data_IF_402120225805
#
_entry.id   IF_402120225805
#
_cell.length_a   1.000
_cell.length_b   1.000
_cell.length_c   1.000
_cell.angle_alpha   90.00
_cell.angle_beta   90.00
_cell.angle_gamma   90.00
#
_symmetry.space_group_name_H-M   'P 1'
#
loop_
_entity.id
_entity.type
_entity.pdbx_description
1 polymer ?
#
# COMPACT_ATOMS: atom_id res chain seq x y z
N UNK A 1 -4.08 -5.10 -4.20
CA UNK A 1 -4.03 -3.33 -3.59
C UNK A 1 -3.13 -2.53 -3.99
N UNK A 2 -1.86 -3.05 -4.12
CA UNK A 2 -0.57 -1.80 -4.96
C UNK A 2 -1.22 -1.76 -6.67
N UNK A 3 -1.37 -2.81 -7.30
CA UNK A 3 -1.89 -2.65 -8.34
C UNK A 3 -3.21 -1.91 -8.21
N UNK A 4 -4.23 -1.80 -7.77
CA UNK A 4 -4.95 -1.00 -7.69
C UNK A 4 -5.60 0.32 -7.39
N UNK A 5 -4.13 0.81 -6.48
CA UNK A 5 -4.28 1.70 -5.46
C UNK A 5 -3.41 2.99 -6.59
N UNK A 6 -2.25 2.43 -7.22
CA UNK A 6 -1.56 2.74 -8.68
C UNK A 6 -2.55 3.32 -9.33
N UNK A 7 -3.12 2.55 -10.10
CA UNK A 7 -4.51 2.48 -11.12
C UNK A 7 -5.32 4.11 -10.06
N UNK A 8 -5.60 3.83 -9.09
CA UNK A 8 -6.71 4.86 -9.10
C UNK A 8 -6.44 6.44 -8.59
N UNK A 9 -4.88 6.47 -8.68
CA UNK A 9 -4.41 7.40 -8.87
C UNK A 9 -3.90 7.60 -10.09
N UNK A 10 -4.27 6.91 -11.32
CA UNK A 10 -4.09 7.57 -12.31
C UNK A 10 -5.14 8.83 -12.59
N UNK A 11 -3.96 10.03 -13.72
CA UNK A 11 -4.72 10.82 -14.51
C UNK A 11 -6.17 10.18 -15.29
N UNK A 12 -7.08 11.25 -15.81
CA UNK A 12 -8.39 11.15 -16.64
C UNK A 12 -7.80 10.80 -17.56
N UNK A 13 -8.41 9.77 -18.55
CA UNK A 13 -7.84 9.79 -20.12
C UNK A 13 -8.95 10.66 -20.86
N UNK A 14 -8.18 10.59 -22.21
CA UNK A 14 -9.05 12.26 -22.79
C UNK A 14 -10.59 11.90 -22.97
N UNK A 15 -11.28 10.61 -23.48
CA UNK A 15 -12.21 10.29 -23.54
C UNK A 15 -13.21 10.31 -22.76
N UNK A 16 -12.77 10.15 -21.51
CA UNK A 16 -13.12 9.81 -19.92
C UNK A 16 -13.63 11.41 -19.17
N UNK A 17 -12.87 12.13 -19.68
CA UNK A 17 -12.51 13.61 -18.86
C UNK A 17 -13.77 14.11 -18.94
N UNK A 18 -14.92 14.08 -20.27
CA UNK A 18 -15.93 15.08 -20.42
C UNK A 18 -16.90 15.13 -19.35
N UNK A 19 -17.51 13.03 -19.56
CA UNK A 19 -18.42 12.66 -18.83
C UNK A 19 -18.41 12.84 -17.05
N UNK A 20 -16.58 12.51 -17.04
CA UNK A 20 -16.43 12.57 -15.25
C UNK A 20 -16.25 14.26 -15.02
N UNK A 21 -16.21 15.19 -15.72
CA UNK A 21 -16.27 16.27 -15.86
C UNK A 21 -17.37 16.94 -15.02
N UNK A 22 -18.69 16.19 -15.89
CA UNK A 22 -19.82 16.53 -15.94
C UNK A 22 -19.99 16.52 -14.07
N UNK A 23 -20.36 15.44 -14.04
CA UNK A 23 -20.44 14.22 -12.23
C UNK A 23 -19.70 15.06 -11.36
N UNK A 24 -18.69 15.53 -12.06
CA UNK A 24 -17.90 16.51 -10.81
C UNK A 24 -18.60 17.57 -10.89
N UNK A 25 -18.54 18.68 -11.86
CA UNK A 25 -18.97 20.16 -12.07
C UNK A 25 -20.73 20.28 -10.90
N UNK A 26 -21.52 18.80 -11.07
CA UNK A 26 -22.51 18.90 -10.30
C UNK A 26 -22.03 18.73 -8.55
N UNK A 27 -20.92 18.96 -8.28
CA UNK A 27 -20.39 18.94 -6.71
C UNK A 27 -20.15 20.13 -6.29
N UNK A 28 -20.44 21.04 -7.51
CA UNK A 28 -19.80 22.82 -7.28
C UNK A 28 -20.45 23.27 -5.97
N UNK A 29 -21.67 23.36 -6.17
CA UNK A 29 -22.33 23.95 -5.37
C UNK A 29 -22.86 23.19 -3.77
N UNK A 30 -22.52 21.86 -3.87
CA UNK A 30 -22.33 21.07 -2.66
C UNK A 30 -21.76 21.32 -1.46
N UNK A 31 -22.16 21.50 -0.12
CA UNK A 31 -21.73 22.39 1.00
C UNK A 31 -20.84 21.01 1.10
N UNK A 32 -19.54 21.67 1.74
CA UNK A 32 -18.32 21.09 1.71
C UNK A 32 -17.36 20.02 0.78
N UNK A 33 -17.79 20.94 -0.42
CA UNK A 33 -17.00 20.45 -1.37
C UNK A 33 -16.33 21.82 -2.13
N UNK A 34 -14.76 22.03 -2.10
CA UNK A 34 -13.91 22.94 -2.11
C UNK A 34 -13.10 22.23 -3.62
N UNK A 35 -12.71 22.94 -4.73
CA UNK A 35 -12.27 23.38 -5.76
C UNK A 35 -10.44 22.48 -5.77
N UNK A 36 -9.99 23.12 -4.74
CA UNK A 36 -8.81 22.69 -4.38
C UNK A 36 -9.08 20.71 -4.06
N UNK A 37 -9.56 20.34 -4.10
CA UNK A 37 -10.20 18.66 -3.73
C UNK A 37 -10.49 18.03 -5.10
N UNK A 38 -10.87 18.92 -5.82
CA UNK A 38 -11.50 18.76 -7.35
C UNK A 38 -11.21 17.25 -7.93
N UNK A 39 -9.83 16.89 -7.65
CA UNK A 39 -8.78 15.70 -8.51
C UNK A 39 -9.11 14.79 -7.78
N UNK A 40 -9.46 14.71 -6.23
CA UNK A 40 -9.92 13.59 -5.64
C UNK A 40 -11.22 12.80 -5.87
N UNK A 41 -12.15 14.31 -6.22
CA UNK A 41 -13.52 13.64 -6.82
C UNK A 41 -13.76 13.06 -8.21
N UNK A 42 -13.13 13.44 -9.16
CA UNK A 42 -12.68 13.08 -10.45
C UNK A 42 -12.14 11.49 -10.45
N UNK A 43 -10.95 11.58 -9.02
CA UNK A 43 -10.24 10.12 -9.64
C UNK A 43 -11.35 8.76 -9.04
N UNK A 44 -12.41 9.70 -7.73
CA UNK A 44 -13.30 8.42 -7.21
C UNK A 44 -14.29 8.18 -8.30
N UNK A 45 -14.66 9.72 -9.27
CA UNK A 45 -15.86 8.97 -10.58
C UNK A 45 -15.20 8.05 -11.51
N UNK A 46 -13.71 8.38 -11.97
CA UNK A 46 -13.20 7.61 -12.71
C UNK A 46 -13.05 6.04 -12.12
N UNK A 47 -12.61 5.54 -11.12
CA UNK A 47 -12.56 4.51 -10.37
C UNK A 47 -13.59 3.90 -10.18
N UNK A 48 -14.72 4.31 -9.83
CA UNK A 48 -16.25 3.98 -10.00
C UNK A 48 -16.82 2.80 -11.42
N UNK A 49 -16.32 4.26 -12.47
CA UNK A 49 -16.86 4.13 -14.33
C UNK A 49 -16.22 2.61 -14.11
N UNK A 50 -14.97 2.43 -13.99
CA UNK A 50 -14.16 1.40 -13.98
C UNK A 50 -14.00 -0.04 -13.17
N UNK A 51 -14.80 0.05 -11.89
CA UNK A 51 -15.40 -0.73 -11.66
C UNK A 51 -16.70 -1.26 -11.78
N UNK A 52 -18.04 -0.53 -11.84
CA UNK A 52 -19.51 -0.86 -12.44
C UNK A 52 -19.02 -1.32 -14.13
N UNK A 53 -18.56 -1.09 -14.51
CA UNK A 53 -18.38 -1.83 -16.23
C UNK A 53 -16.94 -2.77 -16.21
N UNK A 54 -16.45 -3.41 -15.60
CA UNK A 54 -15.92 -3.98 -15.21
C UNK A 54 -14.48 -4.34 -15.76
N UNK A 55 -14.00 -2.95 -15.71
CA UNK A 55 -12.73 -2.58 -16.15
C UNK A 55 -11.42 -3.60 -15.43
N UNK A 56 -11.53 -3.53 -14.30
CA UNK A 56 -10.44 -4.43 -13.54
C UNK A 56 -10.38 -5.51 -13.70
N UNK A 57 -11.22 -6.15 -14.91
CA UNK A 57 -10.93 -7.77 -14.83
C UNK A 57 -11.31 -8.54 -13.70
N UNK A 58 -12.94 -8.39 -13.33
CA UNK A 58 -13.45 -9.39 -12.29
C UNK A 58 -12.62 -9.67 -11.16
N UNK A 59 -11.76 -8.84 -10.51
CA UNK A 59 -11.20 -8.18 -9.59
C UNK A 59 -12.14 -7.21 -8.33
N UNK A 60 -13.07 -6.88 -8.83
CA UNK A 60 -13.93 -5.99 -8.37
C UNK A 60 -14.31 -6.05 -6.96
N UNK A 61 -14.71 -7.01 -6.27
CA UNK A 61 -14.86 -7.06 -4.90
C UNK A 61 -13.61 -6.91 -4.27
N UNK A 62 -12.51 -7.26 -4.56
CA UNK A 62 -11.34 -6.59 -3.83
C UNK A 62 -10.98 -5.27 -3.98
N UNK A 63 -10.74 -4.91 -5.31
CA UNK A 63 -11.02 -3.23 -5.71
C UNK A 63 -12.22 -2.30 -5.05
N UNK A 64 -13.13 -2.66 -4.76
CA UNK A 64 -14.01 -2.40 -4.29
C UNK A 64 -13.38 -1.92 -2.83
N UNK A 65 -13.37 -3.18 -1.91
CA UNK A 65 -12.82 -2.56 -0.71
C UNK A 65 -11.10 -1.69 -0.63
N UNK A 66 -10.60 -1.95 -1.29
CA UNK A 66 -8.95 -1.20 -1.91
C UNK A 66 -9.52 0.33 -2.24
N UNK A 67 -10.22 0.64 -2.75
CA UNK A 67 -10.96 2.02 -3.10
C UNK A 67 -11.60 2.36 -2.19
N UNK A 68 -12.27 2.17 -1.14
CA UNK A 68 -12.68 2.44 0.01
C UNK A 68 -11.61 2.60 1.07
N UNK A 69 -10.62 2.01 0.85
CA UNK A 69 -9.39 2.31 1.45
C UNK A 69 -8.45 3.93 1.31
N UNK A 70 -8.56 3.33 0.13
CA UNK A 70 -7.75 5.02 -0.57
C UNK A 70 -8.15 6.01 -0.65
N UNK A 71 -9.89 5.93 -0.72
CA UNK A 71 -10.91 7.21 -0.20
C UNK A 71 -10.74 7.79 0.89
N UNK A 72 -10.91 6.61 1.93
CA UNK A 72 -10.77 7.13 3.47
C UNK A 72 -9.59 7.88 3.62
N UNK A 73 -8.03 7.26 2.96
CA UNK A 73 -7.16 7.94 3.21
C UNK A 73 -6.99 9.29 2.73
N UNK A 74 -7.51 8.81 1.19
CA UNK A 74 -7.22 10.57 0.48
C UNK A 74 -7.96 11.58 1.33
N UNK A 75 -9.23 11.64 1.44
CA UNK A 75 -10.06 12.35 2.74
C UNK A 75 -9.78 12.75 3.73
N UNK A 76 -9.01 11.46 4.47
CA UNK A 76 -8.11 12.22 5.94
C UNK A 76 -6.93 12.97 5.53
N UNK A 77 -6.10 13.04 4.77
CA UNK A 77 -5.13 13.34 4.14
C UNK A 77 -5.43 15.11 3.60
N UNK A 78 -6.38 15.40 3.16
CA UNK A 78 -6.73 16.25 2.55
C UNK A 78 -7.93 17.05 3.20
N UNK A 79 -8.58 16.63 4.46
CA UNK A 79 -9.37 17.29 5.01
C UNK A 79 -10.46 17.25 4.73
N UNK A 80 -11.45 16.35 3.75
CA UNK A 80 -12.29 16.22 2.62
C UNK A 80 -13.66 15.60 3.77
N UNK A 81 -14.62 16.85 3.12
CA UNK A 81 -15.95 16.25 4.04
C UNK A 81 -16.62 14.71 3.46
N UNK A 82 -17.11 14.13 3.99
CA UNK A 82 -17.83 12.74 3.52
C UNK A 82 -19.12 13.32 2.82
N UNK A 83 -19.53 14.11 2.75
CA UNK A 83 -20.94 14.47 2.07
C UNK A 83 -20.69 14.86 0.72
N UNK A 84 -20.02 15.30 0.11
CA UNK A 84 -19.69 15.77 -1.05
C UNK A 84 -19.77 14.68 -1.48
N UNK A 85 -18.58 13.57 -1.45
CA UNK A 85 -18.14 12.45 -1.41
C UNK A 85 -19.15 11.37 -1.81
N UNK A 86 -19.98 10.75 -0.98
CA UNK A 86 -21.46 10.47 -1.03
C UNK A 86 -22.36 10.95 -1.84
N UNK A 87 -22.65 12.05 -2.27
CA UNK A 87 -23.43 12.73 -3.53
C UNK A 87 -22.54 12.11 -4.77
N UNK A 88 -20.69 12.36 -5.18
CA UNK A 88 -20.30 11.81 -5.99
C UNK A 88 -20.34 10.57 -6.13
N UNK A 89 -20.46 10.10 -5.25
CA UNK A 89 -20.84 8.06 -5.05
C UNK A 89 -21.95 7.69 -5.88
N UNK A 90 -23.11 7.93 -5.01
CA UNK A 90 -24.38 8.04 -5.27
C UNK A 90 -24.85 8.47 -7.01
N UNK A 91 -24.17 9.56 -7.10
CA UNK A 91 -24.49 10.38 -8.83
C UNK A 91 -23.74 9.05 -9.78
N UNK A 92 -22.51 8.67 -9.49
CA UNK A 92 -21.74 7.52 -10.18
C UNK A 92 -22.46 6.65 -10.29
N UNK A 93 -23.03 5.78 -9.28
CA UNK A 93 -23.46 4.52 -9.09
C UNK A 93 -25.07 4.53 -10.04
N UNK A 94 -25.30 5.71 -10.17
CA UNK A 94 -26.83 6.23 -10.58
C UNK A 94 -26.22 6.19 -12.44
N UNK A 95 -25.36 6.40 -12.46
CA UNK A 95 -25.27 6.44 -13.62
C UNK A 95 -24.45 5.60 -14.77
N UNK A 96 -23.55 4.76 -13.54
CA UNK A 96 -22.99 3.62 -14.78
C UNK A 96 -23.56 2.09 -14.08
N UNK A 97 -23.88 2.07 -13.14
CA UNK A 97 -25.12 0.73 -12.70
C UNK A 97 -25.90 0.45 -13.72
N UNK A 98 -26.12 -0.61 -14.29
CA UNK A 98 -27.27 -0.56 -15.07
C UNK A 98 -28.66 -0.53 -14.07
N UNK A 99 -29.52 -0.38 -15.18
CA UNK A 99 -30.64 0.17 -14.14
C UNK A 99 -31.23 -1.39 -13.81
N UNK A 100 -31.49 -1.16 -12.30
CA UNK A 100 -32.13 -2.61 -12.05
C UNK A 100 -31.44 -3.47 -11.25
N UNK A 101 -29.83 -3.67 -11.67
CA UNK A 101 -28.79 -4.46 -11.20
C UNK A 101 -28.50 -3.75 -9.90
N UNK A 102 -28.11 -5.19 -9.05
CA UNK A 102 -27.39 -4.94 -7.89
C UNK A 102 -26.30 -3.43 -8.03
N UNK A 103 -25.78 -3.04 -7.49
CA UNK A 103 -24.30 -2.28 -7.23
C UNK A 103 -23.14 -3.43 -6.69
N UNK A 104 -22.05 -4.14 -7.91
CA UNK A 104 -20.89 -4.76 -6.42
C UNK A 104 -20.39 -4.35 -5.89
N UNK A 105 -20.41 -2.78 -6.06
CA UNK A 105 -19.60 -1.92 -4.89
C UNK A 105 -20.63 -0.94 -4.39
N UNK A 106 -21.42 -1.48 -3.50
CA UNK A 106 -21.96 -0.67 -2.37
C UNK A 106 -21.24 0.09 -1.66
N UNK A 107 -21.65 1.63 -1.88
CA UNK A 107 -20.86 2.68 -1.10
C UNK A 107 -20.75 2.13 0.73
N UNK A 108 -19.50 2.30 0.82
CA UNK A 108 -19.14 1.91 2.12
C UNK A 108 -17.95 2.55 2.94
N UNK A 109 -18.30 3.05 4.04
CA UNK A 109 -18.08 4.60 5.21
C UNK A 109 -17.26 4.08 6.51
N UNK A 110 -15.55 3.76 6.20
CA UNK A 110 -14.85 3.56 7.29
C UNK A 110 -14.86 4.02 8.72
N UNK A 111 -15.37 5.28 8.28
CA UNK A 111 -15.99 6.56 9.61
C UNK A 111 -16.93 6.15 10.19
N UNK A 112 -18.29 5.20 9.55
CA UNK A 112 -19.13 4.84 9.87
C UNK A 112 -19.21 3.47 10.85
N UNK A 113 -18.61 2.67 9.98
CA UNK A 113 -18.30 0.97 10.41
C UNK A 113 -17.23 1.07 11.86
N UNK A 114 -16.50 2.09 11.66
CA UNK A 114 -15.33 1.02 12.75
C UNK A 114 -14.67 2.70 13.83
N UNK A 115 -14.30 2.32 14.43
CA UNK A 115 -13.56 2.60 16.10
C UNK A 115 -12.10 2.90 14.80
N UNK A 116 -11.28 3.96 14.70
CA UNK A 116 -9.58 4.01 14.32
C UNK A 116 -10.11 3.48 13.33
N UNK A 117 -10.62 3.89 12.35
CA UNK A 117 -10.38 3.51 10.57
C UNK A 117 -8.83 2.93 10.42
N UNK A 118 -7.66 4.06 10.29
CA UNK A 118 -6.79 3.75 9.90
C UNK A 118 -5.83 2.69 10.39
N UNK A 119 -6.55 2.56 11.72
CA UNK A 119 -5.70 1.09 12.67
C UNK A 119 -6.44 -0.58 11.90
N UNK A 120 -7.79 -0.23 11.70
CA UNK A 120 -8.31 -1.30 11.29
C UNK A 120 -8.34 -1.22 9.83
N UNK A 121 -7.85 -0.56 9.03
CA UNK A 121 -7.09 -0.62 7.18
C UNK A 121 -6.13 -1.44 7.65
N UNK A 122 -5.50 -0.80 8.31
CA UNK A 122 -3.89 -1.60 8.33
C UNK A 122 -3.96 -3.36 8.99
N UNK A 123 -4.73 -3.54 9.95
CA UNK A 123 -5.21 -5.08 10.32
C UNK A 123 -5.93 -5.85 9.18
N UNK A 124 -6.91 -5.11 8.24
CA UNK A 124 -7.35 -5.54 7.41
C UNK A 124 -6.37 -5.92 5.82
N UNK A 125 -5.47 -5.46 5.61
CA UNK A 125 -4.11 -5.26 4.89
C UNK A 125 -3.58 -6.62 5.20
N UNK A 126 -2.88 -6.72 6.80
CA UNK A 126 -2.57 -7.57 7.22
C UNK A 126 -3.02 -9.03 6.95
N UNK A 127 -4.30 -9.01 7.04
CA UNK A 127 -5.05 -10.53 7.03
C UNK A 127 -4.91 -10.87 4.82
N UNK A 128 -5.16 -9.77 4.16
CA UNK A 128 -5.50 -9.86 2.68
C UNK A 128 -4.05 -10.64 2.18
N UNK A 129 -2.92 -10.21 3.14
CA UNK A 129 -1.65 -10.24 2.71
C UNK A 129 -0.76 -11.25 3.34
N UNK A 130 -1.70 -12.23 4.49
CA UNK A 130 -0.78 -12.82 5.55
C UNK A 130 -0.25 -14.16 4.84
N UNK A 131 -0.47 -14.64 3.64
CA UNK A 131 0.41 -15.90 2.90
C UNK A 131 1.39 -15.06 2.59
N UNK A 132 1.37 -14.37 2.28
CA UNK A 132 2.74 -13.02 1.43
C UNK A 132 3.39 -13.05 2.48
N UNK A 133 3.17 -12.61 3.53
CA UNK A 133 3.91 -12.45 4.67
C UNK A 133 4.17 -13.45 5.42
N UNK A 134 3.93 -14.61 5.38
CA UNK A 134 4.71 -15.40 6.30
C UNK A 134 5.90 -16.51 5.51
N UNK A 135 5.60 -16.30 4.02
CA UNK A 135 6.33 -16.81 2.77
C UNK A 135 7.47 -16.15 2.61
N UNK A 136 7.27 -14.63 2.73
CA UNK A 136 8.43 -14.03 2.87
C UNK A 136 9.46 -13.54 4.53
N UNK A 137 8.63 -14.29 5.70
CA UNK A 137 9.18 -14.47 6.77
C UNK A 137 10.16 -15.42 6.75
N UNK A 138 9.87 -16.60 6.34
CA UNK A 138 9.87 -17.85 6.00
C UNK A 138 12.27 -18.03 5.84
N UNK A 139 12.10 -16.79 4.75
CA UNK A 139 13.33 -16.46 4.20
C UNK A 139 14.03 -15.33 4.91
N UNK A 140 15.22 -15.66 5.78
CA UNK A 140 15.86 -14.07 6.23
C UNK A 140 16.77 -13.66 5.40
N UNK A 141 17.51 -14.27 4.48
CA UNK A 141 17.91 -13.32 3.19
C UNK A 141 16.92 -13.08 2.06
N UNK A 142 15.43 -12.73 2.15
CA UNK A 142 14.81 -12.07 1.37
C UNK A 142 15.10 -10.30 1.82
N UNK A 143 15.23 -9.64 0.99
CA UNK A 143 15.32 -8.15 1.28
C UNK A 143 14.23 -7.71 1.97
N UNK A 144 13.52 -8.47 1.59
CA UNK A 144 11.90 -7.68 2.38
C UNK A 144 11.62 -8.50 4.02
N UNK A 145 12.50 -9.34 4.33
CA UNK A 145 11.60 -9.82 5.75
C UNK A 145 11.94 -8.87 6.67
N UNK A 146 13.06 -8.02 6.72
CA UNK A 146 13.20 -6.95 7.87
C UNK A 146 11.38 -5.76 7.64
N UNK A 147 11.32 -5.39 6.23
CA UNK A 147 10.14 -4.66 6.34
C UNK A 147 8.77 -5.69 6.62
N UNK A 148 8.63 -7.02 6.24
CA UNK A 148 7.85 -7.96 6.73
C UNK A 148 7.48 -7.56 8.41
N UNK A 149 8.54 -7.91 8.45
CA UNK A 149 8.77 -7.69 10.59
C UNK A 149 8.53 -6.58 10.62
N UNK A 150 8.71 -5.38 10.53
CA UNK A 150 8.11 -4.40 11.22
C UNK A 150 6.88 -4.13 11.35
N UNK A 151 6.13 -4.47 9.93
CA UNK A 151 4.67 -4.40 9.51
C UNK A 151 3.92 -5.43 10.55
N UNK A 152 4.43 -6.39 11.04
CA UNK A 152 4.15 -7.36 11.83
C UNK A 152 4.23 -6.31 13.49
N UNK A 153 4.82 -6.41 13.56
CA UNK A 153 5.20 -5.33 15.07
C UNK A 153 4.41 -3.96 15.23
N UNK A 154 3.71 -3.21 13.90
CA UNK A 154 3.01 -2.53 13.96
C UNK A 154 1.69 -3.15 14.32
N UNK A 155 1.55 -4.15 13.65
CA UNK A 155 0.05 -4.78 13.90
C UNK A 155 -0.09 -5.10 15.11
N UNK A 156 0.49 -5.92 15.50
CA UNK A 156 0.81 -6.52 17.08
C UNK A 156 0.44 -5.27 17.70
N UNK A 157 1.37 -4.08 17.92
CA UNK A 157 1.45 -2.93 18.67
C UNK A 157 -0.44 -2.34 18.69
N UNK A 158 -0.62 -2.36 17.33
CA UNK A 158 -2.15 -1.93 16.93
C UNK A 158 -3.18 -2.68 17.90
N UNK A 159 -3.23 -4.02 17.36
CA UNK A 159 -4.13 -4.53 18.18
C UNK A 159 -3.89 -4.37 19.40
N UNK A 160 -2.61 -4.61 20.33
CA UNK A 160 -2.66 -5.06 21.96
C UNK A 160 -3.38 -3.31 22.60
N UNK A 161 -3.03 -2.69 22.00
CA UNK A 161 -3.79 -0.88 22.10
C UNK A 161 -5.10 -1.20 21.90
N UNK A 162 -5.86 -1.22 20.40
CA UNK A 162 -7.07 -1.25 20.49
C UNK A 162 -7.65 -2.41 21.18
N UNK A 163 -7.50 -3.17 21.33
CA UNK A 163 -8.34 -4.45 22.11
C UNK A 163 -8.16 -3.81 23.76
N UNK A 164 -7.16 -3.38 24.16
CA UNK A 164 -7.02 -3.02 25.35
C UNK A 164 -8.29 -1.99 25.69
N UNK A 165 -7.92 -0.67 24.68
CA UNK A 165 -8.96 0.30 24.74
C UNK A 165 -10.60 0.24 24.69
N UNK A 166 -10.83 -0.47 24.26
CA UNK A 166 -12.36 -0.59 23.24
C UNK A 166 -13.35 -2.07 23.36
N UNK A 167 -12.19 -3.41 23.43
CA UNK A 167 -12.84 -4.64 23.06
C UNK A 167 -12.54 -5.25 24.27
N UNK A 168 -12.03 -5.01 25.99
CA UNK A 168 -12.10 -5.61 26.74
C UNK A 168 -13.34 -5.55 27.63
N UNK A 169 -14.09 -5.39 27.16
CA UNK A 169 -15.32 -5.37 27.87
C UNK A 169 -16.48 -6.05 27.38
N UNK A 170 -17.51 -6.67 27.80
CA UNK A 170 -18.61 -7.54 27.11
C UNK A 170 -19.96 -6.55 26.01
N UNK A 171 -19.58 -5.58 27.24
CA UNK A 171 -20.80 -4.68 26.25
C UNK A 171 -20.46 -4.01 24.96
N UNK A 172 -21.12 -4.82 24.02
CA UNK A 172 -20.97 -4.60 22.46
C UNK A 172 -21.95 -3.73 21.74
N UNK A 173 -22.49 -2.87 22.72
CA UNK A 173 -23.95 -2.19 22.31
C UNK A 173 -23.05 -1.00 21.44
N UNK A 174 -22.90 -1.15 20.17
CA UNK A 174 -22.77 -0.60 19.01
C UNK A 174 -21.98 -1.38 17.49
N UNK A 175 -22.56 -0.68 16.16
CA UNK A 175 -22.23 -1.57 15.18
C UNK A 175 -20.52 -0.90 15.05
N UNK A 176 -20.19 0.05 15.54
CA UNK A 176 -19.01 -0.01 15.22
C UNK A 176 -17.50 0.17 15.87
N UNK A 177 -18.27 -0.29 17.42
CA UNK A 177 -17.61 -1.48 18.40
C UNK A 177 -17.75 -2.55 18.05
N UNK A 178 -18.54 -3.08 17.82
CA UNK A 178 -18.97 -4.76 16.96
C UNK A 178 -18.06 -5.03 15.85
N UNK A 179 -17.96 -4.17 15.21
CA UNK A 179 -17.27 -4.78 13.90
C UNK A 179 -15.76 -4.38 14.22
N UNK A 180 -15.44 -3.22 14.89
CA UNK A 180 -13.77 -2.65 15.29
C UNK A 180 -13.46 -4.46 16.28
N UNK A 181 -13.96 -4.79 17.19
CA UNK A 181 -13.77 -5.96 18.03
C UNK A 181 -13.88 -7.21 16.74
N UNK A 182 -14.51 -7.53 16.03
CA UNK A 182 -14.29 -8.17 15.10
C UNK A 182 -13.04 -8.74 14.18
N UNK A 183 -13.11 -7.35 13.95
CA UNK A 183 -11.02 -7.25 12.45
C UNK A 183 -10.48 -7.91 14.26
N UNK A 184 -10.49 -7.10 15.27
CA UNK A 184 -9.58 -7.56 16.20
C UNK A 184 -9.21 -8.99 16.64
N UNK A 185 -10.90 -9.96 16.46
CA UNK A 185 -10.58 -11.17 16.61
C UNK A 185 -10.10 -12.12 15.52
N UNK A 186 -10.37 -11.71 13.96
CA UNK A 186 -10.27 -12.19 13.13
C UNK A 186 -8.71 -12.13 12.99
N UNK A 187 -8.07 -10.64 13.00
CA UNK A 187 -6.60 -10.62 13.38
C UNK A 187 -6.12 -11.79 14.17
N UNK A 188 -6.47 -11.45 15.17
CA UNK A 188 -5.78 -12.69 16.63
C UNK A 188 -5.94 -13.91 16.31
N UNK A 189 -6.92 -14.24 15.15
CA UNK A 189 -7.45 -15.76 15.01
C UNK A 189 -6.62 -16.36 14.28
N UNK A 190 -6.25 -15.27 12.61
CA UNK A 190 -5.33 -15.36 12.00
C UNK A 190 -3.33 -15.40 12.44
N UNK A 191 -3.65 -14.85 12.78
CA UNK A 191 -1.96 -14.25 13.49
C UNK A 191 -1.66 -15.54 14.33
N UNK A 192 -2.31 -16.20 14.89
CA UNK A 192 -1.71 -17.32 15.95
C UNK A 192 -1.91 -18.65 15.25
N UNK A 193 -2.59 -18.54 14.21
CA UNK A 193 -2.85 -20.01 13.17
C UNK A 193 -1.57 -19.77 12.59
N UNK A 194 -1.51 -18.37 11.24
CA UNK A 194 -0.47 -18.68 10.52
C UNK A 194 0.54 -17.94 11.03
N UNK A 195 1.12 -17.63 11.90
CA UNK A 195 2.15 -16.97 12.36
C UNK A 195 2.62 -17.69 13.67
N UNK A 196 1.71 -17.47 14.31
CA UNK A 196 2.51 -17.69 16.30
C UNK A 196 2.90 -18.96 16.40
N UNK A 197 1.82 -20.13 15.74
CA UNK A 197 1.77 -21.89 15.54
C UNK A 197 2.76 -22.20 14.50
N UNK A 198 3.35 -21.15 13.94
CA UNK A 198 4.41 -22.24 13.07
C UNK A 198 5.66 -22.10 13.47
N UNK A 199 6.50 -22.93 14.23
CA UNK A 199 7.44 -23.28 14.54
C UNK A 199 8.38 -22.66 13.82
N UNK A 200 8.43 -22.55 12.51
CA UNK A 200 9.64 -21.38 11.63
C UNK A 200 9.70 -20.42 12.15
N UNK A 201 8.62 -19.53 12.75
CA UNK A 201 8.38 -17.89 12.50
C UNK A 201 8.09 -17.48 14.29
N UNK A 202 7.98 -18.49 15.10
CA UNK A 202 7.38 -18.25 16.84
C UNK A 202 8.61 -17.51 16.82
N UNK A 203 9.90 -17.80 17.18
CA UNK A 203 10.63 -17.11 17.93
C UNK A 203 11.57 -15.41 17.41
N UNK A 204 10.43 -15.29 15.83
CA UNK A 204 10.96 -14.32 15.17
C UNK A 204 9.99 -13.15 15.56
N UNK A 205 9.01 -13.42 15.67
CA UNK A 205 7.39 -12.05 16.03
C UNK A 205 7.48 -12.29 17.47
N UNK A 206 6.49 -11.01 17.64
CA UNK A 206 6.01 -10.62 19.06
C UNK A 206 4.72 -11.51 19.43
N UNK A 207 4.94 -11.68 20.52
CA UNK A 207 3.61 -12.12 21.21
C UNK A 207 2.53 -11.36 21.52
N UNK A 208 1.00 -11.78 20.72
CA UNK A 208 -0.10 -10.83 21.47
C UNK A 208 -0.47 -10.98 22.88
N UNK A 209 -0.15 -12.06 23.51
CA UNK A 209 -0.70 -12.08 24.93
C UNK A 209 0.43 -11.55 26.00
N UNK A 210 1.44 -11.80 25.67
CA UNK A 210 2.68 -11.58 26.42
C UNK A 210 2.35 -10.02 26.91
N UNK A 211 2.65 -9.33 28.46
CA UNK A 211 1.89 -8.24 29.07
C UNK A 211 3.49 -7.30 29.56
N UNK A 212 4.42 -8.09 28.97
CA UNK A 212 5.94 -7.46 29.79
C UNK A 212 6.52 -6.61 28.94
N UNK A 213 7.16 -5.17 29.46
CA UNK A 213 7.61 -4.35 28.64
C UNK A 213 9.24 -4.67 28.54
N UNK A 214 9.30 -5.90 28.34
CA UNK A 214 10.80 -6.08 27.52
C UNK A 214 10.47 -5.62 25.83
N UNK A 215 11.57 -4.87 25.39
CA UNK A 215 11.36 -4.34 24.05
C UNK A 215 11.55 -5.84 23.70
N UNK A 216 10.98 -6.06 22.78
CA UNK A 216 10.95 -7.30 21.64
C UNK A 216 12.25 -6.93 20.81
N UNK A 217 13.16 -7.62 21.11
CA UNK A 217 14.52 -7.37 19.96
C UNK A 217 14.36 -7.29 18.83
N UNK A 218 13.22 -8.21 18.52
CA UNK A 218 12.40 -8.63 17.44
C UNK A 218 12.06 -7.15 16.52
N UNK A 219 11.50 -6.29 17.30
CA UNK A 219 10.56 -5.08 17.31
C UNK A 219 11.80 -3.62 17.05
N UNK A 220 13.07 -3.40 17.65
CA UNK A 220 13.77 -2.68 17.84
C UNK A 220 14.61 -3.09 16.41
N UNK A 221 14.59 -2.26 15.40
CA UNK A 221 15.32 -2.48 14.29
C UNK A 221 16.06 -0.44 14.31
N UNK A 222 16.48 -0.88 14.54
CA UNK A 222 17.85 0.76 14.73
C UNK A 222 17.71 1.53 12.69
N UNK A 223 17.54 2.23 12.28
CA UNK A 223 17.38 2.94 11.01
C UNK A 223 18.89 3.07 10.63
N UNK A 224 19.22 2.52 9.91
CA UNK A 224 20.66 2.23 9.26
C UNK A 224 20.95 3.21 8.43
N UNK A 225 22.10 4.11 9.77
CA UNK A 225 21.94 5.17 8.95
C UNK A 225 22.97 4.98 7.69
N UNK A 226 22.45 5.93 6.38
CA UNK A 226 22.83 5.55 5.25
C UNK A 226 24.98 5.98 5.70
N UNK A 227 25.28 4.62 5.00
CA UNK A 227 26.99 4.98 5.34
C UNK A 227 27.41 6.17 4.10
N UNK A 228 27.82 7.59 4.82
CA UNK A 228 28.52 8.35 3.94
C UNK A 228 29.94 7.69 3.23
N UNK A 229 29.98 7.08 2.10
CA UNK A 229 31.23 6.68 1.31
C UNK A 229 31.92 7.77 1.55
N UNK A 230 33.27 7.90 1.99
CA UNK A 230 34.04 8.22 2.33
C UNK A 230 34.97 8.36 1.04
N UNK A 231 34.88 9.31 -0.25
CA UNK A 231 35.95 9.81 -1.41
C UNK A 231 37.01 9.47 -0.95
N UNK A 232 38.32 8.78 -0.46
CA UNK A 232 39.29 8.40 -0.38
C UNK A 232 40.24 9.61 -1.86
N UNK A 233 40.28 10.58 -1.51
CA UNK A 233 41.09 11.00 -3.03
C UNK A 233 42.85 10.52 -2.72
N UNK A 234 43.00 9.15 -3.79
CA UNK A 234 44.53 9.34 -3.98
C UNK A 234 45.06 9.68 -5.00
N UNK A 235 46.07 10.80 -4.27
CA UNK A 235 46.92 11.60 -5.26
C UNK A 235 48.21 10.75 -5.12
N UNK A 236 48.85 9.99 -5.84
CA UNK A 236 50.91 10.08 -6.46
C UNK A 236 50.87 10.01 -8.17
N UNK A 237 50.68 11.31 -8.97
CA UNK A 237 52.32 11.87 -9.86
C UNK A 237 52.70 10.52 -10.39
N UNK A 238 52.84 10.80 -11.94
CA UNK A 238 54.04 10.86 -12.90
C UNK A 238 53.93 9.97 -13.74
N UNK A 239 54.07 10.05 -15.00
CA UNK A 239 54.05 10.73 -16.38
C UNK A 239 55.68 10.49 -16.46
N UNK A 240 56.05 9.97 -17.95
CA UNK A 240 55.34 10.13 -18.87
C UNK A 240 56.42 9.29 -20.11
N UNK A 241 55.56 8.83 -21.59
CA UNK A 241 56.70 7.70 -22.60
C UNK A 241 55.78 7.36 -23.49
N UNK A 242 55.57 7.96 -25.03
CA UNK A 242 55.75 7.46 -26.01
C UNK A 242 54.78 7.39 -27.13
N UNK A 243 53.92 8.00 -27.65
CA UNK A 243 53.70 7.77 -29.22
C UNK A 243 54.65 7.51 -30.23
N UNK A 244 54.39 7.08 -31.75
CA UNK A 244 53.27 6.98 -32.13
C UNK A 244 52.56 6.20 -33.10
N UNK A 245 50.86 6.64 -33.66
CA UNK A 245 50.98 6.02 -35.24
C UNK A 245 50.12 4.68 -35.13
N UNK A 246 49.28 4.23 -35.70
CA UNK A 246 48.76 4.50 -37.46
C UNK A 246 47.46 3.73 -37.52
N UNK A 247 46.14 4.71 -38.21
CA UNK A 247 44.87 4.47 -38.82
C UNK A 247 44.84 3.47 -40.04
N UNK A 248 44.00 2.82 -39.85
CA UNK A 248 42.76 2.57 -40.57
C UNK A 248 41.83 0.70 -40.63
N UNK A 249 40.78 1.41 -40.64
CA UNK A 249 39.74 0.08 -40.45
C UNK A 249 39.78 -0.83 -41.42
N UNK A 250 38.35 -1.65 -41.88
CA UNK A 250 38.00 -2.54 -40.76
C UNK A 250 37.80 -3.54 -41.75
N UNK A 251 37.11 -4.73 -41.23
CA UNK A 251 36.21 -5.38 -41.70
C UNK A 251 35.68 -7.10 -40.89
N UNK A 252 34.77 -7.10 -40.99
CA UNK A 252 34.00 -8.64 -40.21
C UNK A 252 33.96 -9.43 -39.23
N UNK A 253 33.18 -9.59 -38.84
CA UNK A 253 32.66 -10.70 -37.75
C UNK A 253 32.66 -12.33 -38.41
N UNK A 254 32.28 -13.10 -37.64
CA UNK A 254 32.36 -13.58 -36.34
C UNK A 254 32.75 -14.94 -35.71
N UNK A 255 33.20 -14.63 -34.40
CA UNK A 255 33.72 -16.36 -34.33
C UNK A 255 32.63 -16.19 -32.23
N UNK A 256 32.01 -17.14 -32.44
CA UNK A 256 31.29 -17.61 -30.70
C UNK A 256 32.67 -17.93 -30.21
N UNK A 257 32.18 -17.24 -28.87
CA UNK A 257 32.12 -18.63 -27.72
C UNK A 257 31.80 -18.12 -26.59
N UNK A 258 30.73 -18.93 -25.59
CA UNK A 258 30.54 -19.14 -24.00
C UNK A 258 30.91 -18.18 -22.70
N UNK A 259 29.62 -17.37 -22.34
CA UNK A 259 29.82 -17.77 -20.92
C UNK A 259 30.54 -17.14 -19.95
N UNK A 260 29.88 -15.70 -19.23
CA UNK A 260 30.15 -15.85 -17.91
C UNK A 260 29.19 -15.06 -17.11
N UNK A 261 28.06 -15.77 -16.67
CA UNK A 261 27.14 -15.42 -15.37
C UNK A 261 28.06 -14.17 -14.42
N UNK A 262 26.92 -12.90 -14.63
CA UNK A 262 27.24 -12.05 -13.61
C UNK A 262 25.95 -11.95 -12.74
N UNK A 263 25.92 -11.61 -11.78
CA UNK A 263 23.75 -11.48 -11.55
C UNK A 263 24.01 -9.57 -11.35
N UNK A 264 22.59 -9.57 -11.87
CA UNK A 264 22.40 -8.47 -12.18
C UNK A 264 22.51 -7.88 -10.78
N UNK A 265 23.04 -7.17 -10.43
CA UNK A 265 22.85 -6.36 -9.16
C UNK A 265 21.56 -5.14 -9.95
N UNK A 266 19.92 -5.67 -9.11
CA UNK A 266 18.74 -5.12 -8.64
C UNK A 266 19.43 -3.62 -8.18
N UNK A 267 19.51 -2.55 -8.84
CA UNK A 267 19.43 -1.21 -8.24
C UNK A 267 17.82 -0.43 -8.00
N UNK A 268 17.35 -0.90 -6.54
CA UNK A 268 16.12 -0.60 -5.78
C UNK A 268 15.42 0.63 -6.20
N UNK A 269 16.21 2.02 -6.79
CA UNK A 269 16.17 3.63 -6.29
C UNK A 269 15.48 3.71 -7.02
N UNK A 270 14.80 3.30 -8.50
CA UNK A 270 13.86 3.98 -9.35
C UNK A 270 12.47 4.00 -9.53
N UNK A 271 11.47 3.18 -8.62
CA UNK A 271 10.68 3.31 -9.04
C UNK A 271 9.39 3.96 -7.61
N UNK A 272 10.46 4.61 -6.66
CA UNK A 272 9.06 4.95 -5.65
C UNK A 272 9.09 6.68 -5.73
N UNK A 273 10.48 7.28 -6.61
CA UNK A 273 10.50 8.74 -6.39
C UNK A 273 9.44 9.72 -7.43
N UNK A 274 8.51 8.75 -7.50
CA UNK A 274 7.10 10.14 -8.21
C UNK A 274 5.77 9.72 -7.44
N UNK A 275 5.99 9.87 -6.19
CA UNK A 275 4.06 9.67 -5.40
C UNK A 275 3.82 11.06 -4.86
N UNK A 276 4.09 11.80 -5.19
CA UNK A 276 3.28 13.20 -4.76
C UNK A 276 1.93 12.68 -4.46
N UNK A 277 1.71 13.11 -2.87
CA UNK A 277 0.57 13.14 -2.20
C UNK A 277 0.46 11.93 -1.82
N UNK A 278 1.14 10.51 -1.77
CA UNK A 278 0.39 9.31 -0.98
C UNK A 278 1.32 9.96 1.09
N UNK A 279 0.16 9.61 1.71
CA UNK A 279 0.30 9.19 2.60
C UNK A 279 1.88 8.32 3.32
N UNK A 280 2.46 9.20 4.19
CA UNK A 280 3.68 8.06 4.59
C UNK A 280 2.62 6.59 5.32
N UNK A 281 1.78 6.54 5.77
CA UNK A 281 1.56 4.73 6.22
C UNK A 281 1.49 4.50 4.88
N UNK A 282 0.57 5.51 3.91
CA UNK A 282 0.22 4.57 2.71
C UNK A 282 1.92 3.80 2.31
N UNK A 283 2.58 4.55 1.95
CA UNK A 283 3.83 4.66 1.34
C UNK A 283 4.99 2.61 2.16
N UNK A 284 4.67 3.32 3.54
CA UNK A 284 4.69 1.95 4.19
C UNK A 284 3.49 0.95 3.65
N UNK A 285 2.36 0.75 3.73
CA UNK A 285 1.92 -0.42 3.28
C UNK A 285 2.07 -0.69 1.73
N UNK A 286 2.10 0.33 0.63
CA UNK A 286 2.68 0.05 -0.43
C UNK A 286 4.36 -0.51 -0.72
N UNK A 287 5.07 -0.24 0.29
CA UNK A 287 5.99 -1.03 0.39
C UNK A 287 5.89 -1.75 0.63
N UNK A 288 5.71 -1.73 1.83
CA UNK A 288 5.14 -3.87 2.66
C UNK A 288 4.18 -4.76 1.35
N UNK A 289 3.81 -3.96 0.59
CA UNK A 289 2.84 -5.39 -0.18
C UNK A 289 3.63 -5.08 -1.46
N UNK A 290 4.74 -4.21 -2.07
CA UNK A 290 5.59 -4.08 -2.99
C UNK A 290 6.51 -5.15 -3.16
N UNK A 291 7.01 -4.96 -1.92
CA UNK A 291 8.22 -5.65 -1.22
C UNK A 291 8.05 -6.99 -0.80
N UNK A 292 6.53 -7.09 -0.30
CA UNK A 292 6.75 -8.51 0.49
C UNK A 292 5.84 -10.19 -0.79
N UNK A 293 5.81 -9.53 -2.16
CA UNK A 293 5.37 -9.83 -3.41
C UNK A 293 6.80 -9.64 -4.68
#
# INVERSE_FOLDING_TARGET
MVNAYKAFNNTLDADEKTAISILANNLTNIGGFFEKHRDVYEKLIRNLLYLFNNIYERKSAEYCRFLYQWLYISRYKNNISNFPINIAYNASEKRFVVYGEASICPYYSYDTNYIEPINIIKLKNFLDYINIIVSTMKNKKEPNYSLCQKYICECVNIYKSMFKAHCSHEDTTGIKLKNTCDILKDFDTSYTAFLYNNDDLRDKIPSLYVTESVPFQICTVEEEKPRQVHASRSELSQEPGTRPSVETEPSSAPVVDEQSDNPIRFNTTSVVSAMAGIPPFLALIYKVIIICT
#
